data_IF_818314984912
#
_entry.id   IF_818314984912
#
_cell.length_a   1.000
_cell.length_b   1.000
_cell.length_c   1.000
_cell.angle_alpha   90.00
_cell.angle_beta   90.00
_cell.angle_gamma   90.00
#
_symmetry.space_group_name_H-M   'P 1'
#
loop_
_entity.id
_entity.type
_entity.pdbx_description
1 polymer ?
#
# COMPACT_ATOMS: atom_id res chain seq x y z
N UNK A 1 26.40 -2.55 14.31
CA UNK A 1 25.80 -3.39 13.21
C UNK A 1 26.96 -4.18 12.85
N UNK A 2 27.77 -5.03 12.93
CA UNK A 2 29.04 -5.34 12.63
C UNK A 2 29.54 -6.39 13.32
N UNK A 3 29.10 -6.53 14.57
CA UNK A 3 29.15 -7.81 15.63
C UNK A 3 28.42 -9.08 15.72
N UNK A 4 27.09 -8.86 14.94
CA UNK A 4 26.24 -9.94 14.96
C UNK A 4 26.20 -11.33 13.85
N UNK A 5 27.13 -11.17 13.04
CA UNK A 5 27.05 -11.40 11.56
C UNK A 5 27.79 -12.95 12.22
N UNK A 6 28.73 -13.53 13.33
CA UNK A 6 29.75 -14.24 13.46
C UNK A 6 28.94 -15.82 13.78
N UNK A 7 27.40 -14.97 14.46
CA UNK A 7 27.08 -16.86 15.44
C UNK A 7 25.60 -17.39 14.94
N UNK A 8 25.29 -16.87 13.40
CA UNK A 8 23.95 -17.89 12.98
C UNK A 8 24.58 -18.65 11.50
N UNK A 9 25.47 -18.67 11.57
CA UNK A 9 25.71 -20.03 10.06
C UNK A 9 26.59 -21.18 10.50
N UNK A 10 26.21 -22.07 9.98
CA UNK A 10 26.91 -23.43 9.68
C UNK A 10 28.07 -23.15 9.04
N UNK A 11 29.81 -24.11 9.73
CA UNK A 11 30.87 -23.91 9.06
C UNK A 11 31.15 -24.03 7.33
N UNK A 12 29.57 -24.34 6.42
CA UNK A 12 30.01 -25.58 5.14
C UNK A 12 29.80 -24.40 3.66
N UNK A 13 29.50 -23.30 4.49
CA UNK A 13 28.95 -22.19 3.36
C UNK A 13 30.67 -20.75 3.11
N UNK A 14 31.99 -21.43 3.69
CA UNK A 14 32.94 -20.38 2.87
C UNK A 14 33.40 -20.87 1.82
N UNK A 15 33.26 -21.02 0.41
CA UNK A 15 33.54 -20.58 -0.70
C UNK A 15 32.76 -20.29 -1.92
N UNK A 16 32.31 -19.27 -1.92
CA UNK A 16 31.50 -17.94 -2.69
C UNK A 16 31.95 -16.63 -2.78
N UNK A 17 33.44 -16.37 -3.10
CA UNK A 17 33.99 -14.90 -3.03
C UNK A 17 33.28 -14.18 -3.66
N UNK A 18 32.33 -13.88 -4.80
CA UNK A 18 32.42 -12.91 -5.79
C UNK A 18 31.54 -12.08 -5.35
N UNK A 19 30.24 -12.26 -4.76
CA UNK A 19 28.80 -11.62 -4.68
C UNK A 19 29.41 -10.73 -3.37
N UNK A 20 30.27 -10.64 -2.15
CA UNK A 20 30.10 -10.53 -0.93
C UNK A 20 31.18 -9.54 -0.91
N UNK A 21 32.44 -9.75 -1.57
CA UNK A 21 33.38 -8.51 -2.34
C UNK A 21 32.43 -6.96 -2.73
N UNK A 22 31.85 -7.29 -4.06
CA UNK A 22 30.58 -6.00 -4.26
C UNK A 22 29.82 -5.10 -3.52
N UNK A 23 29.51 -6.24 -2.74
CA UNK A 23 27.88 -5.20 -1.68
C UNK A 23 28.70 -4.02 -0.47
N UNK A 24 30.25 -4.65 -0.10
CA UNK A 24 30.85 -4.04 0.90
C UNK A 24 30.96 -2.62 0.54
N UNK A 25 32.08 -2.57 -1.07
CA UNK A 25 32.05 -1.59 -1.31
C UNK A 25 31.07 -0.24 -1.83
N UNK A 26 30.15 -0.79 -2.10
CA UNK A 26 28.95 -0.06 -2.56
C UNK A 26 28.09 0.78 -1.76
N UNK A 27 28.19 -0.16 -0.38
CA UNK A 27 27.59 0.84 0.97
C UNK A 27 27.97 1.89 1.26
N UNK A 28 29.67 2.00 1.85
CA UNK A 28 30.27 2.65 1.78
C UNK A 28 30.40 4.14 1.21
N UNK A 29 30.34 3.79 -0.09
CA UNK A 29 30.21 5.02 -1.16
C UNK A 29 28.35 5.65 -0.89
N UNK A 30 27.80 4.88 -1.11
CA UNK A 30 26.32 5.39 -0.56
C UNK A 30 26.13 6.37 0.56
N UNK A 31 26.72 6.75 1.09
CA UNK A 31 26.31 7.45 2.46
C UNK A 31 26.40 8.58 1.94
N UNK A 32 27.97 9.27 1.54
CA UNK A 32 28.65 10.62 1.14
C UNK A 32 28.05 11.28 0.17
N UNK A 33 27.64 10.70 -1.27
CA UNK A 33 26.95 10.93 -2.13
C UNK A 33 25.24 11.24 -2.31
N UNK A 34 24.82 10.82 -1.02
CA UNK A 34 23.46 11.18 -1.24
C UNK A 34 23.22 12.94 -0.56
N UNK A 35 23.77 13.52 -0.71
CA UNK A 35 23.27 14.87 -0.28
C UNK A 35 23.36 15.68 -1.44
N UNK A 36 24.35 15.49 -2.22
CA UNK A 36 24.71 16.21 -3.43
C UNK A 36 23.58 15.78 -4.41
N UNK A 37 23.47 14.59 -4.55
CA UNK A 37 22.44 13.92 -5.80
C UNK A 37 21.30 14.33 -5.70
N UNK A 38 20.46 14.61 -4.54
CA UNK A 38 19.46 14.40 -4.53
C UNK A 38 19.20 16.04 -4.95
N UNK A 39 19.67 16.91 -4.78
CA UNK A 39 19.59 18.39 -4.86
C UNK A 39 19.76 18.70 -5.90
N UNK A 40 20.50 18.37 -6.90
CA UNK A 40 20.40 18.33 -8.58
C UNK A 40 19.29 17.12 -9.16
N UNK A 41 19.29 16.58 -8.63
CA UNK A 41 18.13 15.21 -9.24
C UNK A 41 16.57 16.15 -8.74
N UNK A 42 16.37 16.53 -8.02
CA UNK A 42 15.11 17.43 -7.50
C UNK A 42 14.94 18.96 -8.94
N UNK A 43 16.09 19.26 -8.76
CA UNK A 43 15.95 20.83 -9.97
C UNK A 43 15.38 20.13 -11.06
N UNK A 44 16.16 19.18 -11.69
CA UNK A 44 16.26 18.60 -12.80
C UNK A 44 14.86 17.85 -13.01
N UNK A 45 14.32 17.18 -12.00
CA UNK A 45 12.84 16.69 -12.11
C UNK A 45 11.66 17.33 -12.28
N UNK A 46 12.03 18.75 -11.07
CA UNK A 46 10.97 19.61 -11.21
C UNK A 46 11.00 20.59 -12.75
N UNK A 47 12.10 20.35 -13.56
CA UNK A 47 11.97 20.92 -14.87
C UNK A 47 11.52 20.20 -15.55
N UNK A 48 11.24 18.85 -15.67
CA UNK A 48 11.01 17.96 -16.85
C UNK A 48 9.48 17.71 -16.47
N UNK A 49 8.83 18.06 -15.36
CA UNK A 49 7.38 17.80 -14.75
C UNK A 49 6.70 19.17 -15.22
N UNK A 50 7.34 20.61 -15.35
CA UNK A 50 6.83 21.78 -15.49
C UNK A 50 6.71 21.62 -17.22
N UNK A 51 7.67 21.45 -17.79
CA UNK A 51 7.59 21.04 -19.44
C UNK A 51 6.29 19.99 -19.59
N UNK A 52 6.39 19.35 -19.06
CA UNK A 52 5.02 18.01 -19.36
C UNK A 52 3.84 18.71 -18.62
N UNK A 53 3.79 19.52 -17.59
CA UNK A 53 2.49 20.17 -17.21
C UNK A 53 1.55 21.07 -18.05
N UNK A 54 3.06 22.03 -19.01
CA UNK A 54 2.86 23.15 -19.86
C UNK A 54 2.27 22.19 -21.42
N UNK A 55 2.61 20.92 -22.30
CA UNK A 55 2.39 20.46 -22.97
C UNK A 55 1.20 19.66 -22.59
N UNK A 56 0.83 19.15 -21.33
CA UNK A 56 -0.63 18.89 -21.36
C UNK A 56 -1.90 20.04 -21.06
N UNK A 57 -1.39 20.91 -20.68
CA UNK A 57 -2.42 22.25 -20.60
C UNK A 57 -2.42 22.45 -21.92
N UNK A 58 -1.91 23.40 -23.01
CA UNK A 58 -2.04 23.52 -24.65
C UNK A 58 -2.54 22.02 -25.25
N UNK A 59 -2.65 20.77 -24.93
CA UNK A 59 -2.95 19.81 -25.27
C UNK A 59 -4.94 19.93 -25.34
N UNK A 60 -5.12 20.36 -23.18
CA UNK A 60 -6.41 20.39 -23.01
C UNK A 60 -7.18 21.58 -23.77
N UNK A 61 -6.10 22.49 -23.98
CA UNK A 61 -6.79 24.23 -24.27
C UNK A 61 -7.12 24.46 -25.82
N UNK A 62 -7.31 22.90 -26.50
CA UNK A 62 -7.37 22.62 -28.05
C UNK A 62 -8.84 21.62 -27.77
N UNK A 63 -8.72 20.75 -26.80
CA UNK A 63 -10.02 19.87 -27.20
C UNK A 63 -11.09 20.75 -26.36
N UNK A 64 -10.58 21.79 -25.44
CA UNK A 64 -11.69 22.67 -24.94
C UNK A 64 -12.39 23.83 -26.15
N UNK A 65 -11.91 24.30 -27.02
CA UNK A 65 -12.35 24.49 -27.96
C UNK A 65 -13.15 24.27 -28.79
N UNK A 66 -12.75 22.68 -28.86
CA UNK A 66 -14.04 21.81 -29.75
C UNK A 66 -15.28 21.45 -28.90
N UNK A 67 -14.94 21.48 -27.57
CA UNK A 67 -16.33 21.20 -26.71
C UNK A 67 -17.22 22.59 -26.47
N UNK A 68 -17.10 23.44 -26.79
CA UNK A 68 -17.45 24.97 -26.58
C UNK A 68 -18.85 24.76 -27.84
N UNK A 69 -18.81 24.17 -28.71
CA UNK A 69 -19.52 23.88 -30.08
C UNK A 69 -20.96 22.95 -29.36
N UNK A 70 -20.84 22.30 -28.11
CA UNK A 70 -22.26 21.39 -28.05
C UNK A 70 -22.80 21.54 -26.53
N UNK A 71 -22.38 22.68 -26.24
CA UNK A 71 -23.21 23.41 -24.50
C UNK A 71 -24.04 23.90 -24.98
N UNK A 72 -24.93 23.93 -25.73
CA UNK A 72 -25.62 25.40 -26.12
C UNK A 72 -26.99 24.27 -25.38
N UNK A 73 -27.09 22.54 -25.42
CA UNK A 73 -28.12 21.69 -25.25
C UNK A 73 -28.40 21.06 -23.71
N UNK A 74 -27.28 21.89 -22.97
CA UNK A 74 -27.64 21.14 -20.89
C UNK A 74 -28.37 21.70 -20.57
N UNK A 75 -28.90 23.09 -20.47
CA UNK A 75 -29.21 24.41 -19.34
C UNK A 75 -30.49 23.91 -19.57
N UNK A 76 -31.03 22.83 -19.24
CA UNK A 76 -32.37 22.63 -18.95
C UNK A 76 -33.07 21.12 -17.47
N UNK A 77 -31.72 20.83 -17.40
CA UNK A 77 -31.70 19.78 -16.08
C UNK A 77 -31.54 19.90 -14.75
N UNK A 78 -31.53 20.89 -14.28
CA UNK A 78 -30.92 21.54 -12.76
C UNK A 78 -32.49 21.82 -11.70
N UNK A 79 -33.72 21.50 -12.58
CA UNK A 79 -34.78 22.05 -11.87
C UNK A 79 -35.09 20.53 -10.79
N UNK A 80 -34.90 19.65 -11.24
CA UNK A 80 -35.73 18.29 -10.52
C UNK A 80 -34.82 17.38 -9.26
N UNK A 81 -35.28 18.02 -7.73
CA UNK A 81 -34.33 16.78 -6.90
C UNK A 81 -34.25 17.44 -5.79
N UNK A 82 -35.18 18.22 -5.21
CA UNK A 82 -34.93 18.57 -3.51
C UNK A 82 -35.39 17.75 -2.78
N UNK A 83 -34.53 16.71 -1.83
CA UNK A 83 -35.39 16.37 -0.81
C UNK A 83 -35.00 17.13 0.75
N UNK A 84 -35.81 16.87 1.49
CA UNK A 84 -35.83 17.44 2.79
C UNK A 84 -35.29 17.29 3.93
N UNK A 85 -33.43 16.49 3.80
CA UNK A 85 -32.97 16.77 4.74
C UNK A 85 -31.46 17.13 4.04
N UNK A 86 -30.95 18.39 4.37
CA UNK A 86 -29.70 18.97 4.13
C UNK A 86 -28.37 18.48 3.90
N UNK A 87 -28.45 16.75 3.92
CA UNK A 87 -26.85 16.42 4.06
C UNK A 87 -26.62 15.95 2.71
N UNK A 88 -25.40 16.96 1.62
CA UNK A 88 -24.63 16.29 0.33
C UNK A 88 -23.88 15.26 1.05
N UNK A 89 -23.55 13.75 1.15
CA UNK A 89 -22.84 13.25 0.85
C UNK A 89 -22.02 12.93 -0.13
N UNK A 90 -20.75 13.08 -0.02
CA UNK A 90 -20.05 13.09 -0.83
C UNK A 90 -20.05 11.80 -2.03
N UNK A 91 -21.04 10.65 -1.66
CA UNK A 91 -20.91 9.59 -2.36
C UNK A 91 -22.17 9.86 -3.54
N UNK A 92 -22.76 11.28 -3.56
CA UNK A 92 -24.12 11.58 -4.63
C UNK A 92 -23.49 12.36 -5.53
N UNK A 93 -22.17 13.12 -5.46
CA UNK A 93 -21.49 13.86 -6.32
C UNK A 93 -20.71 12.98 -6.73
N UNK A 94 -19.93 11.95 -6.01
CA UNK A 94 -19.21 11.10 -6.88
C UNK A 94 -19.90 9.77 -7.60
N UNK A 95 -21.06 9.88 -7.84
CA UNK A 95 -21.86 9.17 -8.41
C UNK A 95 -22.50 10.37 -9.83
N UNK A 96 -22.35 11.12 -9.86
CA UNK A 96 -22.35 12.30 -10.52
C UNK A 96 -21.09 12.18 -11.75
N UNK A 97 -19.86 12.00 -10.80
CA UNK A 97 -18.75 11.60 -11.69
C UNK A 97 -18.45 10.83 -12.74
N UNK A 98 -17.82 11.24 -14.08
CA UNK A 98 -17.33 10.45 -14.73
C UNK A 98 -16.65 9.16 -14.70
N UNK A 99 -16.66 7.90 -15.12
CA UNK A 99 -15.85 6.51 -14.37
C UNK A 99 -14.91 6.98 -14.07
N UNK A 100 -13.92 7.50 -15.12
CA UNK A 100 -12.45 7.86 -15.14
C UNK A 100 -12.08 9.04 -13.84
N UNK A 101 -12.66 9.31 -13.24
CA UNK A 101 -13.00 10.51 -12.15
C UNK A 101 -13.02 10.06 -11.09
N UNK A 102 -13.81 8.66 -10.77
CA UNK A 102 -13.85 7.76 -9.55
C UNK A 102 -11.99 7.41 -9.01
N UNK A 103 -11.61 7.06 -10.05
CA UNK A 103 -10.80 6.47 -9.96
C UNK A 103 -9.41 7.35 -9.30
N UNK A 104 -9.37 8.34 -9.57
CA UNK A 104 -8.90 9.22 -8.81
C UNK A 104 -7.87 9.46 -7.36
N UNK A 105 -7.19 8.97 -6.35
CA UNK A 105 -6.88 9.38 -5.63
C UNK A 105 -7.32 10.67 -5.07
N UNK A 106 -7.45 11.25 -3.62
CA UNK A 106 -7.82 12.47 -3.29
C UNK A 106 -6.98 13.24 -2.41
N UNK A 107 -6.05 13.56 -2.89
CA UNK A 107 -4.90 14.29 -1.59
C UNK A 107 -5.72 15.84 -0.86
N UNK A 108 -6.01 15.79 0.10
CA UNK A 108 -6.38 16.90 0.84
C UNK A 108 -4.62 18.05 1.30
N UNK A 109 -4.47 19.23 0.70
CA UNK A 109 -3.28 19.53 0.96
C UNK A 109 -4.08 21.65 1.62
N UNK A 110 -3.25 20.96 3.51
CA UNK A 110 -3.73 21.75 3.98
C UNK A 110 -2.52 22.97 4.24
N UNK A 111 -2.30 24.53 4.57
CA UNK A 111 -1.29 25.54 4.98
C UNK A 111 -0.19 24.64 5.50
N UNK A 112 0.80 23.94 4.56
CA UNK A 112 1.61 23.08 5.15
C UNK A 112 2.94 23.48 6.22
N UNK A 113 3.18 24.64 5.89
CA UNK A 113 3.76 25.18 6.71
C UNK A 113 3.51 24.91 8.44
N UNK A 114 2.39 24.89 8.85
CA UNK A 114 2.48 25.55 10.10
C UNK A 114 1.31 24.01 10.92
N UNK A 115 0.72 22.98 9.74
CA UNK A 115 0.15 21.73 10.01
C UNK A 115 1.34 21.01 9.91
N UNK A 116 2.49 21.25 9.37
CA UNK A 116 3.71 20.50 9.46
C UNK A 116 4.14 20.45 10.98
N UNK A 117 4.50 21.47 11.00
CA UNK A 117 5.01 21.58 12.36
C UNK A 117 4.55 21.37 13.52
N UNK A 118 3.03 21.69 13.69
CA UNK A 118 2.02 20.85 14.83
C UNK A 118 2.32 19.30 14.91
N UNK A 119 1.98 18.90 13.35
CA UNK A 119 1.64 17.40 13.35
C UNK A 119 3.02 16.71 13.31
N UNK A 120 4.03 16.91 13.05
CA UNK A 120 5.12 16.57 13.42
C UNK A 120 5.45 16.28 14.78
N UNK A 121 5.46 17.07 15.53
CA UNK A 121 5.60 17.29 17.07
C UNK A 121 4.16 16.32 17.57
N UNK A 122 3.15 16.12 17.51
CA UNK A 122 2.25 15.50 17.31
C UNK A 122 2.72 13.96 17.12
N UNK A 123 2.61 13.68 15.75
CA UNK A 123 3.15 12.66 15.52
C UNK A 123 4.26 12.07 15.95
N UNK A 124 5.16 12.34 16.65
CA UNK A 124 6.33 12.14 17.38
C UNK A 124 5.90 11.85 18.41
N UNK A 125 4.87 12.22 19.61
CA UNK A 125 4.42 12.12 20.73
C UNK A 125 3.40 11.25 20.53
N UNK A 126 2.67 10.94 19.65
CA UNK A 126 1.60 9.81 19.02
C UNK A 126 2.03 8.34 18.93
N UNK A 127 3.73 8.79 18.11
CA UNK A 127 4.42 7.07 17.98
C UNK A 127 4.74 6.32 18.94
N UNK A 128 5.27 7.01 19.92
CA UNK A 128 5.49 6.73 21.18
C UNK A 128 4.30 5.64 21.47
N UNK A 129 2.99 5.91 21.99
CA UNK A 129 2.11 5.59 22.29
C UNK A 129 1.54 4.29 20.89
N UNK A 130 1.77 4.44 19.81
CA UNK A 130 1.86 3.71 18.80
C UNK A 130 2.57 2.39 18.38
N UNK A 131 3.81 2.79 19.29
CA UNK A 131 5.09 1.62 18.76
C UNK A 131 4.80 0.78 20.11
N UNK A 132 4.30 1.08 21.47
CA UNK A 132 3.53 0.15 22.49
C UNK A 132 2.70 -0.25 22.42
N UNK A 133 1.12 0.44 21.06
CA UNK A 133 0.43 -0.43 21.17
C UNK A 133 0.15 -1.78 20.17
N UNK A 134 1.05 -1.28 19.31
CA UNK A 134 1.04 -1.95 17.83
C UNK A 134 2.09 -3.60 17.82
N UNK A 135 1.02 -4.41 17.11
CA UNK A 135 1.74 -5.97 17.78
C UNK A 135 2.95 -5.88 16.36
N UNK A 136 3.72 -6.72 16.69
CA UNK A 136 4.77 -7.05 15.52
C UNK A 136 4.28 -7.25 13.78
N UNK A 137 3.06 -7.84 13.63
CA UNK A 137 2.54 -8.57 12.64
C UNK A 137 1.97 -7.16 12.00
N UNK A 138 1.95 -5.76 12.36
CA UNK A 138 1.56 -4.87 11.61
C UNK A 138 2.68 -4.24 11.05
N UNK A 139 3.34 -4.38 10.22
CA UNK A 139 4.46 -3.23 9.50
C UNK A 139 4.01 -1.94 8.83
N UNK A 140 2.67 -1.66 8.67
CA UNK A 140 2.41 -1.19 7.60
C UNK A 140 2.79 0.62 8.70
N UNK A 141 3.57 1.27 8.21
CA UNK A 141 4.39 2.57 8.62
C UNK A 141 4.80 2.48 9.45
N UNK A 142 5.61 1.71 9.98
CA UNK A 142 6.36 1.54 11.25
C UNK A 142 7.28 1.76 10.40
N UNK A 143 8.60 2.33 11.57
CA UNK A 143 9.98 2.59 11.18
C UNK A 143 10.48 1.37 11.85
N UNK A 144 11.36 1.06 10.02
CA UNK A 144 12.17 -0.62 10.44
C UNK A 144 11.56 -1.48 9.50
N UNK A 145 10.51 -1.49 9.26
CA UNK A 145 9.77 -2.59 8.70
C UNK A 145 8.65 -1.97 7.38
N UNK A 146 8.86 -3.00 6.27
CA UNK A 146 8.76 -2.45 4.89
C UNK A 146 7.57 -3.85 4.15
N UNK A 147 7.38 -3.06 3.34
CA UNK A 147 6.76 -4.47 2.23
C UNK A 147 7.42 -5.78 2.13
N UNK A 148 8.66 -5.56 1.70
CA UNK A 148 10.05 -6.49 1.87
C UNK A 148 9.29 -7.57 2.91
N UNK A 149 9.36 -7.25 4.39
CA UNK A 149 9.37 -8.12 5.27
C UNK A 149 8.11 -8.91 5.28
N UNK A 150 7.35 -8.53 4.98
CA UNK A 150 6.08 -9.39 5.09
C UNK A 150 6.01 -10.28 3.72
N UNK A 151 6.48 -9.84 2.26
CA UNK A 151 6.58 -10.20 1.29
C UNK A 151 7.22 -11.82 1.99
N UNK A 152 8.63 -11.36 2.56
CA UNK A 152 9.59 -12.82 3.04
C UNK A 152 8.81 -13.13 4.08
N UNK A 153 7.87 -12.94 5.12
CA UNK A 153 7.24 -13.83 5.92
C UNK A 153 6.59 -14.41 5.20
N UNK A 154 5.19 -14.04 4.63
CA UNK A 154 4.74 -14.84 3.48
C UNK A 154 4.95 -16.16 2.86
N UNK A 155 6.30 -15.83 2.02
CA UNK A 155 6.91 -16.80 1.28
C UNK A 155 7.82 -17.59 1.75
N UNK A 156 8.39 -17.68 3.81
CA UNK A 156 9.10 -18.21 4.59
C UNK A 156 7.63 -19.24 5.50
N UNK A 157 6.29 -18.77 5.62
CA UNK A 157 5.12 -19.52 5.72
C UNK A 157 4.82 -20.76 4.97
N UNK A 158 4.74 -20.10 3.46
CA UNK A 158 4.27 -21.05 2.40
C UNK A 158 5.40 -22.20 2.60
N UNK A 159 6.62 -21.56 2.22
CA UNK A 159 7.55 -22.89 2.78
C UNK A 159 7.70 -23.94 3.19
N UNK A 160 8.21 -23.07 4.72
CA UNK A 160 7.55 -24.00 6.35
C UNK A 160 6.21 -25.23 5.68
N UNK A 161 5.56 -24.63 5.72
CA UNK A 161 3.84 -25.20 5.46
C UNK A 161 4.52 -26.77 4.35
N UNK A 162 4.98 -25.76 3.72
CA UNK A 162 5.31 -27.30 2.20
C UNK A 162 6.52 -28.02 3.18
N UNK A 163 7.34 -27.57 3.34
CA UNK A 163 8.18 -28.44 4.37
C UNK A 163 8.01 -29.34 5.59
N UNK A 164 6.45 -28.99 6.00
CA UNK A 164 5.69 -30.09 6.90
C UNK A 164 4.68 -30.51 6.08
N UNK A 165 4.61 -30.36 4.95
CA UNK A 165 3.42 -31.32 4.62
C UNK A 165 1.77 -30.58 4.78
N UNK A 166 1.77 -29.52 5.74
CA UNK A 166 0.46 -28.76 5.94
C UNK A 166 -0.17 -27.99 5.06
N UNK A 167 -1.71 -28.36 4.86
CA UNK A 167 -2.37 -27.38 4.05
C UNK A 167 -2.37 -25.79 4.87
N UNK A 168 -2.27 -24.91 4.30
CA UNK A 168 -2.77 -23.58 4.50
C UNK A 168 -3.87 -23.02 3.92
N UNK A 169 -4.17 -22.31 4.59
CA UNK A 169 -5.31 -21.17 3.63
C UNK A 169 -5.47 -19.79 4.05
N UNK A 170 -5.45 -19.05 3.05
CA UNK A 170 -4.92 -17.59 3.35
C UNK A 170 -6.20 -17.10 2.92
N UNK A 171 -6.75 -15.78 3.59
CA UNK A 171 -7.92 -14.79 3.32
C UNK A 171 -7.16 -13.40 2.82
N UNK A 172 -7.00 -12.78 1.79
CA UNK A 172 -6.79 -11.23 1.32
C UNK A 172 -7.56 -10.45 1.73
N UNK A 173 -7.89 -9.93 2.48
CA UNK A 173 -9.33 -8.72 3.10
C UNK A 173 -8.80 -7.56 2.60
N UNK A 174 -9.97 -7.37 1.82
CA UNK A 174 -10.18 -5.67 1.11
C UNK A 174 -11.11 -4.77 1.80
N UNK A 175 -10.99 -4.31 2.34
CA UNK A 175 -11.98 -2.98 3.12
C UNK A 175 -12.66 -1.92 1.77
N UNK A 176 -13.97 -2.07 2.06
CA UNK A 176 -14.55 -1.29 0.77
C UNK A 176 -14.18 0.02 1.21
N UNK A 177 -13.26 1.11 0.84
CA UNK A 177 -12.77 2.68 0.71
C UNK A 177 -12.88 3.05 2.40
N UNK A 178 -11.99 1.94 2.54
CA UNK A 178 -11.10 2.10 4.63
C UNK A 178 -11.40 3.99 4.81
N UNK A 179 -10.30 4.26 4.08
CA UNK A 179 -10.20 5.45 4.54
C UNK A 179 -11.32 6.40 4.58
N UNK A 180 -12.29 6.50 3.78
CA UNK A 180 -13.38 7.56 3.44
C UNK A 180 -14.99 6.97 4.51
N UNK A 181 -14.00 5.91 4.98
CA UNK A 181 -15.00 5.07 5.66
C UNK A 181 -15.08 5.27 7.69
N UNK A 182 -13.72 5.58 8.22
CA UNK A 182 -13.60 6.17 9.21
C UNK A 182 -14.68 7.00 9.71
N UNK A 183 -15.27 6.86 10.77
CA UNK A 183 -15.92 7.73 11.57
C UNK A 183 -15.38 8.81 12.42
N UNK A 184 -15.52 10.04 12.47
CA UNK A 184 -14.91 10.68 14.09
C UNK A 184 -15.14 10.39 15.14
N UNK A 185 -16.57 10.13 15.37
CA UNK A 185 -16.85 10.15 16.71
C UNK A 185 -16.57 8.65 17.08
N UNK A 186 -16.39 7.56 16.75
CA UNK A 186 -15.70 6.32 16.94
C UNK A 186 -14.31 6.28 17.06
N UNK A 187 -13.86 6.86 15.99
CA UNK A 187 -12.21 7.18 16.11
C UNK A 187 -11.79 7.63 17.34
N UNK A 188 -12.69 9.05 18.12
CA UNK A 188 -12.21 9.59 19.63
C UNK A 188 -12.22 8.96 20.78
N UNK A 189 -13.46 7.57 20.42
CA UNK A 189 -13.55 6.96 21.61
C UNK A 189 -12.50 5.95 21.96
N UNK A 190 -12.40 5.14 20.51
CA UNK A 190 -11.30 3.57 20.07
C UNK A 190 -9.87 4.61 20.77
N UNK A 191 -9.48 5.67 19.99
CA UNK A 191 -8.07 6.49 20.59
C UNK A 191 -8.05 6.33 22.70
N UNK A 192 -9.34 6.65 23.03
CA UNK A 192 -9.62 6.82 24.64
C UNK A 192 -9.55 5.49 24.74
N UNK A 193 -9.83 4.52 24.33
CA UNK A 193 -10.00 2.68 24.84
C UNK A 193 -8.52 1.94 24.68
N UNK A 194 -7.56 2.70 23.56
CA UNK A 194 -6.91 2.38 23.42
C UNK A 194 -5.14 2.57 23.83
N UNK A 195 -5.48 3.61 25.05
CA UNK A 195 -4.72 3.97 26.03
C UNK A 195 -4.27 5.59 25.94
N UNK A 196 -4.76 6.00 24.84
CA UNK A 196 -4.25 7.37 24.63
C UNK A 196 -4.20 8.89 25.61
N UNK A 197 -3.49 9.43 25.75
CA UNK A 197 -3.44 10.78 26.76
C UNK A 197 -5.39 11.39 26.15
N UNK A 198 -6.04 12.03 27.25
CA UNK A 198 -7.01 12.85 26.53
C UNK A 198 -7.18 14.04 26.49
N UNK A 199 -5.66 14.66 26.36
CA UNK A 199 -4.90 15.72 26.25
C UNK A 199 -4.16 15.41 24.73
N UNK A 200 -4.27 14.76 24.40
CA UNK A 200 -3.98 14.29 23.14
C UNK A 200 -4.75 14.50 22.00
N UNK A 201 -5.86 13.56 22.40
CA UNK A 201 -7.19 13.27 21.87
C UNK A 201 -8.07 14.48 21.93
N UNK A 202 -7.72 15.45 22.46
CA UNK A 202 -8.42 16.46 22.94
C UNK A 202 -7.89 17.30 21.70
N UNK A 203 -6.95 17.45 21.44
CA UNK A 203 -5.67 18.11 20.42
C UNK A 203 -6.47 17.86 18.45
N UNK A 204 -6.01 15.97 18.57
CA UNK A 204 -6.45 15.62 17.56
C UNK A 204 -8.28 15.86 16.75
N UNK A 205 -9.09 15.92 17.99
CA UNK A 205 -10.31 16.01 17.63
C UNK A 205 -10.29 18.05 17.61
N UNK A 206 -9.95 18.63 18.36
CA UNK A 206 -10.03 20.29 17.66
C UNK A 206 -9.17 20.27 16.22
N UNK A 207 -8.25 19.29 15.93
CA UNK A 207 -7.49 19.21 14.38
C UNK A 207 -8.81 18.79 13.26
N UNK A 208 -9.66 18.20 13.75
CA UNK A 208 -10.38 17.63 13.13
C UNK A 208 -12.15 18.19 12.93
N UNK A 209 -12.34 18.79 13.88
CA UNK A 209 -13.77 20.31 13.98
C UNK A 209 -13.67 20.95 12.97
N UNK A 210 -15.06 21.15 12.91
CA UNK A 210 -15.26 22.16 11.03
C UNK A 210 -14.59 22.29 10.12
N UNK A 211 -14.23 21.05 9.73
CA UNK A 211 -13.87 20.23 8.68
C UNK A 211 -14.70 20.77 7.11
N UNK A 212 -14.10 22.02 6.36
CA UNK A 212 -15.17 22.06 5.00
C UNK A 212 -13.87 21.77 4.07
N UNK A 213 -14.03 21.00 2.72
CA UNK A 213 -13.37 20.87 1.75
C UNK A 213 -14.37 20.97 0.67
N UNK A 214 -13.81 21.73 -0.71
CA UNK A 214 -14.34 21.88 -2.02
C UNK A 214 -13.37 20.74 -2.50
N UNK A 215 -14.38 20.44 -3.88
CA UNK A 215 -13.15 19.76 -5.14
C UNK A 215 -13.48 20.69 -6.26
N UNK A 216 -11.78 21.04 -6.30
CA UNK A 216 -11.61 21.83 -7.81
C UNK A 216 -11.74 20.81 -8.87
N UNK A 217 -12.99 21.42 -10.25
CA UNK A 217 -12.49 20.25 -11.23
C UNK A 217 -12.17 21.10 -12.34
N UNK A 218 -12.14 20.92 -13.48
CA UNK A 218 -11.94 21.39 -15.25
C UNK A 218 -13.12 22.60 -15.40
N UNK A 219 -14.04 22.37 -15.04
CA UNK A 219 -15.19 23.24 -14.57
C UNK A 219 -15.48 24.32 -14.14
N UNK A 220 -14.55 24.42 -12.62
CA UNK A 220 -15.04 25.24 -11.70
C UNK A 220 -14.71 25.18 -10.25
N UNK A 221 -14.85 25.33 -9.45
CA UNK A 221 -14.68 25.15 -7.94
C UNK A 221 -16.13 24.80 -7.07
N UNK A 222 -16.35 23.70 -7.24
CA UNK A 222 -17.53 23.59 -6.18
C UNK A 222 -17.84 23.77 -4.78
N UNK A 223 -19.04 24.24 -4.09
CA UNK A 223 -19.14 24.57 -3.19
C UNK A 223 -18.48 23.86 -1.90
N UNK A 224 -18.74 24.47 -0.71
CA UNK A 224 -18.08 24.06 0.44
C UNK A 224 -19.18 23.42 0.74
N UNK A 225 -18.48 21.59 1.29
CA UNK A 225 -19.08 21.10 2.15
C UNK A 225 -18.54 20.60 3.42
N UNK A 226 -19.56 20.13 4.50
CA UNK A 226 -18.98 19.90 5.84
C UNK A 226 -18.10 18.36 5.58
N UNK A 227 -16.75 17.99 6.07
CA UNK A 227 -16.26 16.80 6.17
C UNK A 227 -16.89 15.47 7.52
N UNK A 228 -17.56 15.29 7.69
CA UNK A 228 -17.93 14.33 8.51
C UNK A 228 -17.57 12.70 8.39
N UNK A 229 -16.76 12.59 7.94
CA UNK A 229 -16.34 11.04 8.10
C UNK A 229 -15.13 11.38 6.91
N UNK A 230 -14.30 10.31 7.32
CA UNK A 230 -13.16 10.11 6.35
C UNK A 230 -11.75 10.71 7.51
N UNK A 231 -10.29 9.80 7.56
CA UNK A 231 -8.94 10.14 7.74
C UNK A 231 -8.41 11.25 6.90
N UNK A 232 -7.67 12.11 6.60
CA UNK A 232 -7.12 12.94 5.73
C UNK A 232 -6.26 12.60 5.25
N UNK A 233 -6.76 12.27 3.72
CA UNK A 233 -5.28 11.61 2.80
C UNK A 233 -4.28 12.82 2.74
N UNK A 234 -2.54 12.29 2.88
CA UNK A 234 -2.14 13.32 2.65
C UNK A 234 -1.81 14.00 4.09
N UNK A 235 -2.46 13.64 5.43
CA UNK A 235 -1.64 13.81 6.78
C UNK A 235 -1.16 12.93 6.84
N UNK A 236 -0.11 13.38 7.71
CA UNK A 236 1.04 12.53 8.33
C UNK A 236 1.02 11.91 9.44
N UNK A 237 -0.08 12.36 10.52
CA UNK A 237 -0.89 11.34 11.57
C UNK A 237 -2.01 10.47 10.78
N UNK A 238 -2.77 10.66 9.95
CA UNK A 238 -3.46 9.55 9.11
C UNK A 238 -3.02 8.15 9.15
N UNK A 239 -2.09 7.97 8.38
CA UNK A 239 -1.43 6.69 8.95
C UNK A 239 -1.08 6.01 9.86
N UNK A 240 -0.79 7.08 11.32
CA UNK A 240 -0.74 6.29 12.26
C UNK A 240 -2.12 6.39 12.92
N UNK A 241 -3.53 6.94 12.99
CA UNK A 241 -5.02 7.18 13.41
C UNK A 241 -5.99 5.84 12.96
N UNK A 242 -5.07 5.53 11.84
CA UNK A 242 -5.67 4.20 10.78
C UNK A 242 -4.62 2.72 11.48
N UNK A 243 -3.92 2.80 11.28
CA UNK A 243 -3.31 1.73 12.25
C UNK A 243 -3.86 1.34 13.94
N UNK A 244 -4.13 2.20 14.39
CA UNK A 244 -4.86 2.27 15.54
C UNK A 244 -5.93 1.50 16.23
N UNK A 245 -6.93 2.37 14.47
CA UNK A 245 -7.97 2.08 14.42
C UNK A 245 -8.39 0.31 13.84
N UNK A 246 -7.38 -0.15 13.10
CA UNK A 246 -7.59 -1.52 12.81
C UNK A 246 -6.98 -1.95 13.84
N UNK A 247 -5.86 -1.82 14.71
CA UNK A 247 -5.49 -2.30 15.79
C UNK A 247 -6.72 -2.79 17.15
N UNK A 248 -7.65 -1.47 16.91
CA UNK A 248 -8.50 -1.60 17.76
C UNK A 248 -10.11 -2.73 17.45
N UNK A 249 -9.89 -3.50 15.80
CA UNK A 249 -10.54 -4.34 15.62
C UNK A 249 -10.42 -5.63 15.70
N UNK A 250 -9.10 -5.54 15.49
CA UNK A 250 -8.14 -6.95 16.06
C UNK A 250 -8.05 -7.39 17.14
N UNK A 251 -7.97 -6.55 17.94
CA UNK A 251 -7.94 -6.89 19.47
C UNK A 251 -9.07 -7.23 20.29
N UNK A 252 -10.17 -6.85 19.75
CA UNK A 252 -11.59 -6.73 19.50
C UNK A 252 -12.47 -8.33 19.20
N UNK A 253 -11.67 -8.74 18.09
CA UNK A 253 -11.72 -9.85 16.86
C UNK A 253 -11.08 -11.35 18.23
N UNK A 254 -10.40 -10.87 19.13
CA UNK A 254 -9.51 -11.63 19.67
C UNK A 254 -8.86 -12.62 19.26
N UNK A 255 -8.61 -11.98 18.05
CA UNK A 255 -7.44 -12.89 17.37
C UNK A 255 -6.29 -13.60 18.16
N UNK A 256 -5.40 -13.02 18.87
CA UNK A 256 -4.31 -13.54 19.79
C UNK A 256 -4.71 -14.65 20.31
N UNK A 257 -5.93 -14.27 21.14
CA UNK A 257 -6.66 -15.43 21.87
C UNK A 257 -6.90 -17.11 20.74
N UNK A 258 -6.83 -16.61 19.53
CA UNK A 258 -7.35 -17.70 18.95
C UNK A 258 -6.52 -18.44 18.68
N UNK A 259 -7.37 -19.65 18.62
CA UNK A 259 -6.58 -21.15 18.16
C UNK A 259 -6.63 -21.54 16.97
N UNK A 260 -6.92 -20.92 15.97
CA UNK A 260 -6.78 -20.41 15.00
C UNK A 260 -5.40 -20.01 14.15
N UNK A 261 -4.86 -20.45 13.45
CA UNK A 261 -3.44 -19.82 12.67
C UNK A 261 -2.84 -21.35 12.55
N UNK A 262 -1.53 -20.41 12.11
CA UNK A 262 -0.06 -21.10 11.89
C UNK A 262 0.84 -21.51 12.63
N UNK A 263 0.49 -21.90 13.52
CA UNK A 263 1.51 -22.89 15.13
C UNK A 263 2.56 -22.96 14.21
N UNK A 264 3.55 -22.52 14.33
CA UNK A 264 5.09 -22.40 15.01
C UNK A 264 5.33 -22.57 16.00
N UNK A 265 6.57 -23.03 16.44
CA UNK A 265 6.87 -23.50 17.70
C UNK A 265 7.23 -22.45 18.74
N UNK A 266 6.93 -21.69 18.86
CA UNK A 266 6.96 -20.45 19.69
C UNK A 266 5.67 -19.87 19.99
N UNK A 267 4.81 -19.61 18.55
CA UNK A 267 3.55 -18.60 18.21
C UNK A 267 2.92 -18.87 17.29
N UNK A 268 1.68 -18.64 17.56
CA UNK A 268 0.88 -18.98 16.38
C UNK A 268 0.26 -17.77 15.45
N UNK A 269 0.36 -18.05 14.24
CA UNK A 269 0.63 -16.99 13.71
C UNK A 269 -0.87 -16.62 12.30
N UNK A 270 -1.63 -15.65 12.86
CA UNK A 270 -2.76 -16.10 12.07
C UNK A 270 -2.94 -14.34 11.35
N UNK A 271 -2.51 -13.68 11.14
CA UNK A 271 -2.49 -12.17 10.46
C UNK A 271 -1.09 -11.82 10.22
N UNK A 272 -1.36 -11.25 8.90
CA UNK A 272 -0.11 -10.60 8.37
C UNK A 272 -0.59 -9.00 8.63
N UNK A 273 -0.27 -8.10 8.46
CA UNK A 273 -0.89 -6.87 7.75
C UNK A 273 0.31 -5.51 7.57
N UNK A 274 -0.23 -5.14 6.65
CA UNK A 274 0.33 -4.11 5.78
C UNK A 274 -0.36 -2.50 5.99
N UNK A 275 -0.57 -2.16 6.89
CA UNK A 275 -1.25 -0.90 6.68
C UNK A 275 -2.82 -1.34 6.53
N UNK A 276 -3.60 -1.12 5.44
CA UNK A 276 -5.32 -1.44 5.44
C UNK A 276 -5.13 -3.11 4.68
N UNK A 277 -4.46 -3.18 4.09
CA UNK A 277 -4.07 -4.87 3.55
C UNK A 277 -3.74 -5.75 4.57
N UNK A 278 -4.76 -6.33 5.00
CA UNK A 278 -4.49 -7.56 5.65
C UNK A 278 -4.82 -8.99 5.56
N UNK A 279 -4.17 -10.04 5.73
CA UNK A 279 -4.32 -11.11 5.26
C UNK A 279 -4.23 -12.08 6.72
N UNK A 280 -5.39 -12.84 6.74
CA UNK A 280 -5.58 -13.79 7.76
C UNK A 280 -5.38 -15.06 6.89
N UNK A 281 -5.02 -16.09 7.92
CA UNK A 281 -4.24 -17.44 7.60
C UNK A 281 -4.36 -17.76 8.90
N UNK A 282 -4.60 -19.27 8.35
CA UNK A 282 -5.05 -20.69 9.10
C UNK A 282 -4.64 -22.10 8.32
N UNK A 283 -4.46 -23.23 8.93
CA UNK A 283 -4.33 -24.31 8.57
C UNK A 283 -5.17 -25.33 8.53
N UNK A 284 -6.24 -25.03 8.87
CA UNK A 284 -8.24 -25.16 8.55
C UNK A 284 -8.72 -24.41 8.08
N UNK A 285 -10.43 -24.86 8.12
CA UNK A 285 -11.40 -23.64 7.48
C UNK A 285 -11.62 -23.35 8.86
N UNK A 286 -10.75 -23.13 10.19
CA UNK A 286 -11.11 -22.04 11.14
C UNK A 286 -11.12 -20.97 10.41
N UNK A 287 -10.16 -20.30 9.27
CA UNK A 287 -9.90 -19.39 9.02
C UNK A 287 -11.48 -18.66 8.46
N UNK A 288 -12.35 -19.50 8.84
CA UNK A 288 -13.77 -18.89 8.14
C UNK A 288 -14.13 -18.07 9.96
N UNK A 289 -13.97 -19.08 10.97
CA UNK A 289 -14.55 -18.63 11.91
C UNK A 289 -13.40 -16.89 12.38
N UNK A 290 -12.46 -16.57 12.21
CA UNK A 290 -11.45 -15.88 12.05
C UNK A 290 -12.09 -15.07 11.21
N UNK A 291 -12.20 -14.68 9.84
CA UNK A 291 -13.03 -14.01 8.65
C UNK A 291 -14.33 -13.43 9.27
N UNK A 292 -15.17 -14.37 9.91
CA UNK A 292 -16.69 -14.02 10.57
C UNK A 292 -16.45 -12.95 11.61
N UNK A 293 -15.35 -13.10 13.01
CA UNK A 293 -15.14 -12.29 14.27
C UNK A 293 -14.64 -10.93 13.47
N UNK A 294 -13.45 -11.13 12.43
CA UNK A 294 -12.74 -9.50 11.71
C UNK A 294 -14.17 -8.51 11.20
N UNK A 295 -15.30 -9.35 10.35
CA UNK A 295 -15.76 -9.06 9.61
C UNK A 295 -17.26 -8.10 10.93
N UNK A 296 -17.79 -9.03 11.45
CA UNK A 296 -18.64 -8.59 12.37
C UNK A 296 -17.89 -7.37 12.80
N UNK A 297 -17.05 -7.38 13.55
CA UNK A 297 -15.86 -6.39 14.36
C UNK A 297 -15.93 -5.01 13.64
N UNK A 298 -15.51 -5.50 12.70
CA UNK A 298 -15.23 -4.41 11.47
C UNK A 298 -16.53 -3.21 11.35
N UNK A 299 -17.75 -3.88 10.77
CA UNK A 299 -18.74 -3.36 10.66
C UNK A 299 -19.27 -2.58 11.78
N UNK A 300 -19.11 -2.89 13.00
CA UNK A 300 -19.62 -2.84 14.29
C UNK A 300 -19.05 -1.33 14.66
N UNK A 301 -17.74 -0.73 14.24
CA UNK A 301 -16.98 0.12 14.21
C UNK A 301 -17.05 1.02 12.67
N UNK A 302 -18.03 0.51 11.80
CA UNK A 302 -17.87 1.24 10.32
C UNK A 302 -16.86 0.76 9.17
N UNK A 303 -16.68 0.00 9.52
CA UNK A 303 -15.29 -0.78 8.37
C UNK A 303 -16.25 -2.06 7.78
N UNK A 304 -16.79 -1.58 6.20
CA UNK A 304 -17.06 -3.11 5.53
C UNK A 304 -16.69 -3.56 5.28
N UNK A 305 -16.27 -4.52 4.40
CA UNK A 305 -15.70 -5.74 3.65
C UNK A 305 -15.61 -5.86 2.67
N UNK A 306 -15.34 -5.87 1.32
CA UNK A 306 -15.61 -6.02 0.06
C UNK A 306 -15.34 -7.41 -0.09
N UNK A 307 -16.34 -8.06 0.22
CA UNK A 307 -16.82 -9.90 -0.09
C UNK A 307 -15.84 -10.33 -1.37
N UNK A 308 -16.38 -8.98 -2.92
CA UNK A 308 -16.03 -9.46 -4.18
C UNK A 308 -14.42 -9.20 -4.35
N UNK A 309 -13.58 -8.19 -3.77
CA UNK A 309 -12.47 -8.22 -3.95
C UNK A 309 -11.44 -8.78 -2.65
N UNK A 310 -12.32 -9.31 -2.18
CA UNK A 310 -11.48 -10.70 -0.94
C UNK A 310 -11.24 -11.66 -1.16
N UNK A 311 -10.14 -12.46 -1.42
CA UNK A 311 -9.56 -13.35 -2.55
C UNK A 311 -9.13 -14.90 -1.09
N UNK A 312 -9.59 -15.88 -2.04
CA UNK A 312 -9.05 -17.00 -0.98
C UNK A 312 -7.67 -17.83 -1.82
N UNK A 313 -6.81 -17.93 -1.26
CA UNK A 313 -5.25 -18.43 -1.31
C UNK A 313 -5.47 -19.92 -0.66
N UNK A 314 -5.36 -21.21 -1.16
CA UNK A 314 -5.41 -22.23 -0.55
C UNK A 314 -4.71 -23.54 -0.86
N UNK A 315 -3.60 -24.10 -0.17
CA UNK A 315 -2.54 -24.97 -0.69
C UNK A 315 -3.56 -26.45 -0.88
N UNK A 316 -4.71 -26.70 -0.07
CA UNK A 316 -5.25 -27.59 0.19
C UNK A 316 -6.53 -27.92 -0.42
N UNK A 317 -7.52 -28.47 -0.82
CA UNK A 317 -9.06 -28.77 -1.45
C UNK A 317 -9.77 -28.24 -0.80
N UNK A 318 -10.44 -27.48 -1.69
CA UNK A 318 -11.58 -26.35 -1.43
C UNK A 318 -12.23 -26.37 -2.55
N UNK A 319 -13.46 -26.79 -2.39
CA UNK A 319 -14.90 -26.73 -3.32
C UNK A 319 -15.65 -25.09 -3.38
N UNK A 320 -16.04 -24.90 -2.03
CA UNK A 320 -16.51 -23.48 -2.05
C UNK A 320 -15.61 -23.00 -0.77
N UNK A 321 -15.88 -21.65 -0.66
CA UNK A 321 -15.61 -20.49 0.56
C UNK A 321 -16.78 -19.34 0.47
N UNK A 322 -17.93 -19.31 1.32
CA UNK A 322 -18.95 -18.86 1.80
C UNK A 322 -18.87 -18.03 3.11
N UNK A 323 -19.20 -16.68 2.85
CA UNK A 323 -19.10 -15.80 3.99
C UNK A 323 -20.91 -14.94 4.34
N UNK A 324 -21.87 -15.53 5.25
CA UNK A 324 -22.96 -14.78 4.89
C UNK A 324 -23.59 -14.73 3.48
N UNK A 325 -23.73 -16.25 2.84
CA UNK A 325 -24.77 -16.55 1.88
C UNK A 325 -23.43 -15.77 0.86
N UNK A 326 -22.48 -14.63 0.42
CA UNK A 326 -21.88 -14.66 -0.61
C UNK A 326 -20.36 -15.39 -0.51
N UNK A 327 -20.12 -16.20 -1.77
CA UNK A 327 -19.26 -16.79 -2.04
C UNK A 327 -17.76 -15.59 -2.65
N UNK A 328 -16.79 -16.00 -1.46
CA UNK A 328 -15.47 -15.85 -2.09
C UNK A 328 -14.92 -16.22 -2.81
N UNK A 329 -14.01 -15.69 -4.06
CA UNK A 329 -12.98 -16.06 -4.95
C UNK A 329 -12.39 -16.62 -4.52
N UNK A 330 -11.77 -18.45 -5.22
CA UNK A 330 -10.86 -19.14 -4.89
C UNK A 330 -9.32 -18.79 -6.16
N UNK A 331 -8.47 -18.37 -5.41
CA UNK A 331 -7.43 -18.22 -6.45
C UNK A 331 -6.23 -19.31 -6.01
N UNK A 332 -5.18 -19.50 -7.14
CA UNK A 332 -3.87 -20.26 -6.90
C UNK A 332 -2.89 -19.15 -6.66
N UNK A 333 -3.20 -17.76 -7.33
CA UNK A 333 -1.91 -17.26 -7.15
C UNK A 333 -2.74 -15.57 -6.42
N UNK A 334 -1.97 -14.66 -5.81
CA UNK A 334 -2.11 -13.45 -5.56
C UNK A 334 -1.35 -12.25 -5.43
N UNK A 335 -1.57 -11.26 -5.81
CA UNK A 335 -0.17 -10.01 -5.52
C UNK A 335 -0.19 -9.36 -4.11
N UNK A 336 0.40 -9.82 -3.86
CA UNK A 336 0.68 -9.53 -2.42
C UNK A 336 2.08 -8.56 -2.09
N UNK A 337 1.38 -7.05 -1.44
CA UNK A 337 2.65 -6.35 -1.52
C UNK A 337 3.42 -5.93 -2.97
N UNK A 338 2.49 -6.12 -3.81
CA UNK A 338 3.14 -5.87 -4.95
C UNK A 338 4.24 -6.87 -5.75
N UNK A 339 4.23 -7.93 -4.55
CA UNK A 339 4.74 -9.70 -5.43
C UNK A 339 3.53 -10.86 -5.71
N UNK A 340 3.57 -11.17 -6.76
CA UNK A 340 2.80 -12.72 -6.57
C UNK A 340 3.38 -13.61 -6.24
N UNK A 341 2.50 -14.08 -5.02
CA UNK A 341 2.57 -14.89 -4.34
C UNK A 341 1.87 -16.30 -4.75
N UNK A 342 2.20 -17.51 -5.48
CA UNK A 342 1.52 -18.89 -5.46
C UNK A 342 1.26 -19.79 -4.44
N UNK A 343 0.32 -20.46 -4.36
CA UNK A 343 0.16 -21.76 -3.01
C UNK A 343 1.34 -22.37 -3.25
N UNK A 344 2.15 -22.79 -4.42
CA UNK A 344 3.45 -23.63 -4.07
C UNK A 344 4.63 -22.96 -3.55
N UNK A 345 4.36 -21.84 -3.52
CA UNK A 345 5.83 -20.82 -2.91
C UNK A 345 6.85 -20.98 -4.43
N UNK A 346 6.71 -21.27 -5.31
CA UNK A 346 7.27 -21.00 -6.64
C UNK A 346 7.62 -19.29 -7.03
N UNK A 347 8.96 -18.81 -6.80
CA UNK A 347 9.45 -18.23 -6.83
C UNK A 347 9.18 -17.55 -8.90
N UNK A 348 9.12 -18.47 -9.78
CA UNK A 348 9.74 -18.23 -11.32
C UNK A 348 8.76 -17.73 -11.95
N UNK A 349 7.55 -17.61 -11.48
CA UNK A 349 6.52 -16.76 -11.84
C UNK A 349 6.48 -15.00 -11.69
N UNK A 350 6.82 -14.89 -10.19
CA UNK A 350 7.19 -13.30 -10.26
C UNK A 350 8.51 -13.28 -10.53
N UNK A 351 9.38 -13.71 -10.67
CA UNK A 351 10.75 -12.79 -11.58
C UNK A 351 10.17 -13.26 -12.80
N UNK A 352 9.86 -14.08 -14.01
CA UNK A 352 9.21 -13.81 -15.03
C UNK A 352 8.27 -12.35 -15.38
N UNK A 353 7.59 -12.15 -14.55
CA UNK A 353 6.66 -11.18 -14.15
C UNK A 353 7.34 -9.98 -14.03
N UNK A 354 8.83 -9.55 -12.59
CA UNK A 354 9.37 -8.70 -12.83
C UNK A 354 10.32 -8.26 -14.15
N UNK A 355 10.91 -9.13 -14.59
CA UNK A 355 12.01 -8.91 -15.78
C UNK A 355 10.66 -8.60 -16.80
N UNK A 356 9.32 -8.55 -17.45
CA UNK A 356 8.29 -8.04 -17.92
C UNK A 356 8.14 -6.72 -17.69
N UNK A 357 8.10 -6.49 -16.37
CA UNK A 357 7.85 -5.38 -16.14
C UNK A 357 8.81 -4.11 -16.13
N UNK A 358 10.63 -4.84 -16.05
CA UNK A 358 11.10 -4.11 -16.45
C UNK A 358 11.24 -3.92 -17.82
N UNK A 359 11.39 -4.81 -18.80
CA UNK A 359 10.95 -4.87 -19.90
C UNK A 359 10.45 -3.65 -20.34
N UNK A 360 8.63 -3.37 -19.98
CA UNK A 360 8.04 -2.80 -19.87
C UNK A 360 8.53 -0.89 -19.51
N UNK A 361 9.42 -0.81 -18.53
CA UNK A 361 9.73 0.52 -18.06
C UNK A 361 11.11 0.73 -19.11
N UNK A 362 11.64 0.08 -19.39
CA UNK A 362 12.56 0.31 -20.63
C UNK A 362 12.20 0.27 -22.01
N UNK A 363 10.85 -0.21 -22.67
CA UNK A 363 10.48 0.23 -23.85
C UNK A 363 9.63 1.84 -23.66
N UNK A 364 9.10 2.11 -22.83
CA UNK A 364 8.68 3.35 -22.26
C UNK A 364 10.17 4.37 -22.17
N UNK A 365 11.21 4.09 -22.10
CA UNK A 365 12.60 5.09 -21.84
C UNK A 365 12.76 5.06 -23.50
N UNK A 366 12.27 3.96 -24.42
CA UNK A 366 13.03 3.74 -25.72
C UNK A 366 13.45 5.62 -26.44
N UNK A 367 12.33 6.19 -26.89
CA UNK A 367 12.93 7.26 -27.20
C UNK A 367 13.98 8.35 -26.68
N UNK A 368 13.87 8.49 -25.27
CA UNK A 368 15.41 8.91 -24.35
C UNK A 368 16.53 8.17 -24.64
N UNK A 369 16.49 6.74 -24.38
CA UNK A 369 17.68 5.68 -24.65
C UNK A 369 18.12 5.59 -26.00
N UNK A 370 17.13 6.21 -26.96
CA UNK A 370 17.86 6.28 -28.44
C UNK A 370 18.17 8.08 -29.23
N UNK A 371 18.23 8.82 -28.17
CA UNK A 371 18.39 10.12 -28.65
C UNK A 371 19.66 10.34 -28.60
N UNK A 372 20.17 11.22 -29.56
CA UNK A 372 21.66 11.09 -29.46
C UNK A 372 22.28 12.71 -28.65
N UNK A 373 20.98 13.10 -28.54
CA UNK A 373 21.56 14.17 -27.19
C UNK A 373 21.55 14.37 -25.59
N UNK A 374 21.42 12.62 -25.35
CA UNK A 374 21.88 12.45 -23.50
C UNK A 374 22.92 11.64 -24.30
N UNK A 375 23.73 12.01 -22.90
CA UNK A 375 25.05 11.15 -22.79
C UNK A 375 24.83 9.49 -22.39
N UNK A 376 25.73 8.58 -22.85
CA UNK A 376 25.67 7.42 -22.46
C UNK A 376 25.22 7.04 -20.89
N UNK A 377 26.61 8.01 -20.04
CA UNK A 377 26.27 7.59 -18.42
C UNK A 377 25.21 8.53 -17.84
N UNK A 378 24.73 9.05 -18.90
CA UNK A 378 22.94 10.13 -18.11
C UNK A 378 22.13 8.50 -18.16
N UNK A 379 22.35 7.84 -19.31
CA UNK A 379 21.24 6.80 -19.74
C UNK A 379 21.38 5.81 -19.09
N UNK A 380 22.78 5.38 -18.61
CA UNK A 380 23.20 4.12 -17.77
C UNK A 380 22.60 4.38 -16.48
N UNK A 381 22.43 5.71 -15.76
CA UNK A 381 21.79 6.33 -14.57
C UNK A 381 20.37 5.90 -14.84
N UNK A 382 19.83 6.29 -15.56
CA UNK A 382 18.11 6.22 -15.90
C UNK A 382 17.79 4.72 -15.77
N UNK A 383 18.53 3.66 -16.44
CA UNK A 383 18.31 2.27 -16.50
C UNK A 383 18.69 1.85 -14.99
N UNK A 384 19.55 2.04 -14.47
CA UNK A 384 19.83 1.85 -13.11
C UNK A 384 19.11 2.50 -11.71
N UNK A 385 18.01 3.56 -12.46
CA UNK A 385 17.28 4.63 -11.09
C UNK A 385 16.01 4.15 -11.66
N UNK A 386 15.39 3.15 -12.84
CA UNK A 386 14.28 2.98 -13.11
C UNK A 386 13.86 2.09 -13.21
N UNK A 387 14.30 1.12 -13.92
CA UNK A 387 14.45 -0.27 -14.76
C UNK A 387 14.58 -1.23 -13.41
N UNK A 388 16.19 -1.10 -12.58
CA UNK A 388 16.69 -2.09 -11.88
C UNK A 388 15.96 -1.75 -10.55
N UNK A 389 15.17 -1.13 -10.07
CA UNK A 389 14.39 -0.94 -9.28
C UNK A 389 13.24 -1.81 -9.35
N UNK A 390 12.36 -1.73 -10.40
CA UNK A 390 11.08 -2.68 -10.51
C UNK A 390 11.49 -3.68 -10.92
N UNK A 391 12.44 -4.59 -11.44
CA UNK A 391 13.65 -5.81 -11.64
C UNK A 391 13.63 -6.38 -9.95
N UNK A 392 14.59 -5.93 -9.07
CA UNK A 392 15.20 -5.97 -8.11
C UNK A 392 13.78 -6.02 -6.90
N UNK A 393 12.66 -5.43 -6.77
CA UNK A 393 11.80 -5.30 -5.89
C UNK A 393 11.13 -6.82 -5.65
N UNK A 394 11.34 -7.17 -4.27
CA UNK A 394 10.82 -8.72 -3.59
C UNK A 394 12.21 -9.52 -3.87
N UNK A 395 13.21 -9.20 -4.49
CA UNK A 395 14.49 -10.26 -4.63
C UNK A 395 14.92 -10.48 -3.91
N UNK A 396 14.88 -9.86 -2.39
CA UNK A 396 15.21 -10.73 -1.16
C UNK A 396 14.68 -11.45 -0.44
N UNK A 397 13.40 -11.81 -0.94
CA UNK A 397 12.23 -13.20 -0.71
C UNK A 397 12.44 -14.40 -1.59
N UNK A 398 13.20 -14.53 -2.68
CA UNK A 398 12.64 -15.46 -3.81
C UNK A 398 14.05 -16.30 -2.82
N UNK A 399 13.49 -17.54 -3.86
CA UNK A 399 14.61 -18.52 -4.18
C UNK A 399 14.72 -18.94 -5.16
N UNK A 400 15.80 -18.52 -5.63
CA UNK A 400 16.58 -18.37 -6.83
C UNK A 400 17.05 -20.06 -7.55
N UNK A 401 16.23 -20.35 -8.41
CA UNK A 401 17.07 -21.29 -9.24
C UNK A 401 17.90 -20.95 -10.56
N UNK A 402 19.14 -22.17 -10.83
CA UNK A 402 19.92 -22.21 -12.14
C UNK A 402 19.09 -21.64 -13.07
N UNK A 403 18.05 -21.63 -13.71
CA UNK A 403 17.09 -21.51 -14.61
C UNK A 403 16.93 -19.89 -14.68
N UNK A 404 16.48 -19.79 -13.15
CA UNK A 404 16.37 -17.95 -13.51
C UNK A 404 17.37 -17.03 -13.03
N UNK A 405 18.23 -18.09 -12.60
CA UNK A 405 19.63 -17.03 -12.74
C UNK A 405 19.84 -16.46 -13.71
N UNK A 406 20.19 -17.81 -15.07
CA UNK A 406 20.09 -17.40 -16.22
C UNK A 406 19.04 -16.41 -16.90
N UNK A 407 17.79 -16.23 -16.70
CA UNK A 407 16.49 -15.07 -17.20
C UNK A 407 17.46 -14.46 -16.26
N UNK A 408 17.79 -13.60 -15.26
CA UNK A 408 18.30 -12.53 -14.66
C UNK A 408 19.81 -12.26 -15.66
N UNK A 409 20.35 -12.68 -15.59
CA UNK A 409 21.53 -12.69 -16.39
C UNK A 409 21.47 -12.56 -17.65
N UNK A 410 20.35 -12.91 -18.98
CA UNK A 410 20.16 -12.32 -19.68
C UNK A 410 19.15 -11.19 -20.19
N UNK A 411 18.62 -10.96 -18.64
CA UNK A 411 17.62 -9.48 -18.68
C UNK A 411 18.93 -8.81 -18.65
N UNK A 412 20.12 -8.68 -18.05
CA UNK A 412 21.12 -7.76 -17.88
C UNK A 412 21.87 -7.13 -18.75
N UNK A 413 22.57 -7.85 -19.44
CA UNK A 413 22.67 -8.50 -20.59
C UNK A 413 22.00 -7.74 -21.90
N UNK A 414 20.23 -7.75 -21.83
CA UNK A 414 20.01 -7.26 -23.13
C UNK A 414 19.64 -5.44 -22.39
N UNK A 415 19.54 -5.15 -21.06
CA UNK A 415 19.69 -3.60 -20.84
C UNK A 415 20.98 -2.88 -21.33
#
# INVERSE_FOLDING_TARGET
MVQCLRLYLPRQWVQVPSLVGELRTHMHYRQKTRSRIVTNSIKTLKMVHIKKKILKKKKKKKELLEDLSHSSKFGKLSSGHRTEKGQFSFQSLRKAMPKDAQTTGQLQSSHASKVMLKNNVLQARLQQYVNCELPDVQAGFRKGRGTRDQIANMQWIIKKARELQKNIYFCFIDYAKDFDCVDHKKLWKILKEMGIPDHLTCLLRNLYAGQEATVRTGHGTTVWFQIGKKVRQGCILSPCLFNLYAEYIMRNARLEEAQAGIKTARRNINNLRYADDTTLMAESEELKSLLTKVKEKSEKVGLKLNIQKTKIMASGPITSWQIHGQTVEIVADFIFGGSKITTDGDCSHEIKRRLLLGRKVMTNLDSILKSRDITLPIKVCLVKAMVFPVVMYGCASWTVKKAECRRIDAFKLWC
#
